data_IF_381818562902
#
_entry.id   IF_381818562902
#
_cell.length_a   1.000
_cell.length_b   1.000
_cell.length_c   1.000
_cell.angle_alpha   90.00
_cell.angle_beta   90.00
_cell.angle_gamma   90.00
#
_symmetry.space_group_name_H-M   'P 1'
#
loop_
_entity.id
_entity.type
_entity.pdbx_description
1 polymer ?
#
# COMPACT_ATOMS: atom_id res chain seq x y z
N UNK A 1 14.35 -6.38 4.55
CA UNK A 1 14.81 -6.06 3.01
C UNK A 1 14.09 -7.10 2.37
N UNK A 2 12.78 -7.12 1.87
CA UNK A 2 12.43 -7.71 0.59
C UNK A 2 13.14 -7.36 -0.48
N UNK A 3 13.74 -7.80 -1.44
CA UNK A 3 14.23 -7.83 -2.66
C UNK A 3 13.14 -7.27 -3.91
N UNK A 4 11.94 -7.45 -3.77
CA UNK A 4 11.50 -7.68 -4.94
C UNK A 4 10.39 -6.33 -4.30
N UNK A 5 10.43 -6.27 -3.49
CA UNK A 5 9.53 -4.78 -3.26
C UNK A 5 10.34 -3.14 -3.49
N UNK A 6 11.33 -3.29 -2.86
CA UNK A 6 12.87 -2.44 -3.02
C UNK A 6 12.72 -2.26 -4.78
N UNK A 7 12.66 -3.01 -5.36
CA UNK A 7 13.00 -2.87 -7.03
C UNK A 7 11.63 -2.35 -7.66
N UNK A 8 10.55 -2.01 -6.66
CA UNK A 8 9.43 -1.40 -7.69
C UNK A 8 9.49 -0.46 -6.95
N UNK A 9 9.12 -0.37 -5.75
CA UNK A 9 9.17 0.99 -4.82
C UNK A 9 9.98 1.97 -4.69
N UNK A 10 11.57 1.18 -4.86
CA UNK A 10 12.28 2.07 -3.98
C UNK A 10 12.75 1.79 -2.41
N UNK A 11 13.37 2.59 -1.73
CA UNK A 11 12.87 3.24 -0.76
C UNK A 11 11.69 3.82 -0.16
N UNK A 12 11.17 3.90 0.98
CA UNK A 12 9.80 4.21 1.24
C UNK A 12 9.76 4.96 2.30
N UNK A 13 9.13 6.10 2.73
CA UNK A 13 8.63 6.90 4.02
C UNK A 13 7.23 6.63 3.74
N UNK A 14 6.82 5.53 5.25
CA UNK A 14 5.11 5.93 5.24
C UNK A 14 5.23 5.73 6.81
N UNK A 15 3.99 6.54 6.50
CA UNK A 15 3.03 6.88 7.92
C UNK A 15 1.84 7.16 7.88
N UNK A 16 1.19 7.62 8.50
CA UNK A 16 -0.41 7.75 8.57
C UNK A 16 -1.18 8.74 7.55
N UNK A 17 -0.60 9.73 6.79
CA UNK A 17 -0.63 10.32 5.75
C UNK A 17 -0.14 10.22 4.58
N UNK A 18 0.64 9.99 4.40
CA UNK A 18 1.84 9.88 3.40
C UNK A 18 2.44 8.54 3.20
N UNK A 19 2.65 7.65 1.82
CA UNK A 19 3.74 7.13 1.32
C UNK A 19 4.26 7.94 0.19
N UNK A 20 5.55 8.34 0.36
CA UNK A 20 6.63 9.18 -0.14
C UNK A 20 7.69 8.04 -0.97
N UNK A 21 7.78 7.88 -1.97
CA UNK A 21 8.63 7.36 -2.73
C UNK A 21 10.29 7.65 -2.69
N UNK A 22 11.26 6.55 -2.92
CA UNK A 22 12.57 6.89 -3.42
C UNK A 22 12.52 8.11 -4.30
N UNK A 23 11.87 8.31 -5.53
CA UNK A 23 12.26 9.41 -6.66
C UNK A 23 11.43 10.39 -6.14
N UNK A 24 10.71 10.86 -4.80
CA UNK A 24 10.04 11.94 -4.72
C UNK A 24 8.83 11.97 -5.26
N UNK A 25 7.64 11.22 -5.80
CA UNK A 25 6.84 10.46 -6.05
C UNK A 25 5.68 10.08 -4.63
N UNK A 26 4.75 10.65 -4.54
CA UNK A 26 3.74 9.99 -3.60
C UNK A 26 2.56 9.77 -3.49
N UNK A 27 1.87 9.51 -2.24
CA UNK A 27 0.29 8.84 -2.30
C UNK A 27 0.10 9.41 -0.99
N UNK A 28 -1.08 10.65 -0.99
CA UNK A 28 -1.77 11.09 0.14
C UNK A 28 -2.86 10.75 0.24
N UNK A 29 -2.90 10.23 1.55
CA UNK A 29 -4.14 9.84 2.81
C UNK A 29 -5.27 10.86 2.43
N UNK A 30 -6.60 10.38 2.66
CA UNK A 30 -7.53 10.86 3.11
C UNK A 30 -8.27 10.65 4.46
N UNK A 31 -8.58 9.36 4.63
CA UNK A 31 -9.16 8.82 5.16
C UNK A 31 -8.20 7.54 5.88
N UNK A 32 -8.85 7.31 7.31
CA UNK A 32 -8.19 5.88 7.85
C UNK A 32 -9.87 5.65 7.88
N UNK A 33 -9.80 4.61 7.08
CA UNK A 33 -11.62 3.86 7.02
C UNK A 33 -11.95 2.66 7.43
N UNK A 34 -10.88 1.97 7.79
CA UNK A 34 -10.85 0.69 8.78
C UNK A 34 -9.41 0.23 9.71
N UNK A 35 -9.60 -0.16 10.88
CA UNK A 35 -8.71 -0.15 11.90
C UNK A 35 -8.72 -2.23 11.86
N UNK A 36 -9.00 -2.52 11.10
CA UNK A 36 -9.13 -4.20 10.82
C UNK A 36 -9.20 -4.63 9.39
N UNK A 37 -8.69 -5.67 8.74
CA UNK A 37 -8.32 -6.46 7.70
C UNK A 37 -8.53 -7.75 7.70
N UNK A 38 -9.12 -7.89 7.21
CA UNK A 38 -9.10 -9.84 6.29
C UNK A 38 -8.26 -10.33 5.22
N UNK A 39 -7.15 -11.13 6.39
CA UNK A 39 -6.04 -11.67 5.66
C UNK A 39 -6.48 -12.84 5.46
N UNK A 40 -5.99 -13.60 3.91
CA UNK A 40 -6.40 -15.42 4.16
C UNK A 40 -7.17 -15.91 4.57
N UNK A 41 -8.72 -15.01 5.05
CA UNK A 41 -9.88 -15.57 5.89
C UNK A 41 -9.79 -15.28 7.41
N UNK A 42 -8.78 -14.33 8.09
CA UNK A 42 -8.44 -14.15 9.29
C UNK A 42 -8.51 -12.61 9.56
N UNK A 43 -8.91 -12.21 10.13
CA UNK A 43 -9.12 -10.93 10.80
C UNK A 43 -7.52 -10.73 11.77
N UNK A 44 -6.87 -9.43 10.97
CA UNK A 44 -5.92 -8.89 11.78
C UNK A 44 -6.29 -7.52 11.86
N UNK A 45 -5.54 -6.80 12.87
CA UNK A 45 -5.38 -5.29 13.20
C UNK A 45 -4.44 -4.69 12.09
N UNK A 46 -4.91 -3.73 11.58
CA UNK A 46 -4.37 -3.44 10.38
C UNK A 46 -5.03 -1.79 9.99
N UNK A 47 -4.46 -0.79 9.35
CA UNK A 47 -4.91 0.44 8.72
C UNK A 47 -4.99 0.39 7.20
N UNK A 48 -6.66 0.67 7.39
CA UNK A 48 -6.92 0.84 5.60
C UNK A 48 -7.23 2.33 5.15
N UNK A 49 -6.67 2.72 4.33
CA UNK A 49 -6.72 3.94 4.04
C UNK A 49 -7.30 4.54 2.68
N UNK A 50 -7.99 5.64 2.52
CA UNK A 50 -8.04 6.06 0.70
C UNK A 50 -7.26 6.96 0.55
N UNK A 51 -7.28 7.22 -0.79
CA UNK A 51 -6.28 8.07 -1.19
C UNK A 51 -6.64 9.64 -1.43
N UNK A 52 -6.52 10.51 -1.36
CA UNK A 52 -6.81 11.86 -1.63
C UNK A 52 -7.12 12.22 -2.60
N UNK A 53 -6.04 11.88 -3.66
CA UNK A 53 -6.16 12.07 -5.24
C UNK A 53 -5.72 10.66 -5.54
N UNK A 54 -6.87 9.79 -6.26
CA UNK A 54 -6.15 8.58 -6.83
C UNK A 54 -5.57 8.60 -8.17
N UNK A 55 -4.42 8.18 -8.11
CA UNK A 55 -3.65 7.83 -8.95
C UNK A 55 -2.48 7.04 -9.23
N UNK A 56 -1.91 6.80 -9.95
CA UNK A 56 -0.70 5.55 -10.24
C UNK A 56 0.39 6.25 -10.55
N UNK A 57 1.51 6.70 -9.74
CA UNK A 57 2.80 7.05 -9.40
C UNK A 57 3.69 6.33 -10.61
N UNK A 58 4.70 6.76 -11.35
CA UNK A 58 5.64 6.32 -12.46
C UNK A 58 6.87 6.43 -11.22
N UNK A 59 7.30 5.30 -10.61
CA UNK A 59 8.18 4.64 -9.68
C UNK A 59 9.88 4.63 -10.29
N UNK A 60 10.69 4.22 -9.70
CA UNK A 60 11.80 4.06 -10.38
C UNK A 60 11.32 3.13 -11.95
N UNK A 61 12.51 3.08 -12.69
CA UNK A 61 12.42 2.12 -13.47
C UNK A 61 11.30 2.36 -14.61
N UNK A 62 10.42 3.23 -14.70
CA UNK A 62 9.02 3.46 -15.29
C UNK A 62 8.17 2.25 -14.85
N UNK A 63 7.84 1.50 -13.45
CA UNK A 63 7.47 0.95 -12.69
C UNK A 63 6.11 1.49 -12.30
N UNK A 64 5.16 0.80 -11.77
CA UNK A 64 3.86 1.58 -11.45
C UNK A 64 3.61 1.15 -10.36
N UNK A 65 3.15 1.88 -8.71
CA UNK A 65 2.93 1.00 -7.92
C UNK A 65 1.80 0.04 -8.03
N UNK A 66 0.81 -0.14 -8.86
CA UNK A 66 -0.57 -1.29 -8.56
C UNK A 66 -0.48 -1.48 -10.26
N UNK A 67 -0.83 -2.23 -10.92
CA UNK A 67 -1.51 -2.67 -12.01
C UNK A 67 -1.44 -1.50 -13.35
N UNK A 68 -2.90 -1.31 -13.49
CA UNK A 68 -2.77 -0.35 -14.48
C UNK A 68 -4.04 1.44 -14.09
N UNK A 69 -4.70 0.86 -13.46
CA UNK A 69 -5.53 2.02 -13.11
C UNK A 69 -4.90 2.95 -11.85
N UNK A 70 -5.67 4.19 -11.48
CA UNK A 70 -5.79 4.78 -10.41
C UNK A 70 -5.30 4.43 -8.98
N UNK A 71 -5.04 4.44 -8.30
CA UNK A 71 -4.55 3.76 -6.67
C UNK A 71 -5.54 4.31 -5.68
N UNK A 72 -6.94 4.03 -5.08
CA UNK A 72 -7.82 4.07 -4.81
C UNK A 72 -7.58 3.84 -2.86
N UNK A 73 -7.13 2.43 -2.57
CA UNK A 73 -6.85 2.56 -1.84
C UNK A 73 -5.49 1.47 -1.08
N UNK A 74 -4.98 1.97 0.06
CA UNK A 74 -3.86 1.07 0.66
C UNK A 74 -4.28 0.58 2.03
N UNK A 75 -3.85 -0.86 2.28
CA UNK A 75 -3.95 -1.53 3.47
C UNK A 75 -2.93 -1.63 3.98
N UNK A 76 -2.35 -1.58 5.24
CA UNK A 76 -1.42 -1.47 5.85
C UNK A 76 -1.45 -2.59 7.33
N UNK A 77 -0.61 -3.82 8.26
CA UNK A 77 -0.87 -4.50 8.95
C UNK A 77 1.19 -5.05 9.48
N UNK A 78 1.13 -5.49 10.24
CA UNK A 78 1.76 -6.16 10.58
C UNK A 78 1.87 -7.66 10.62
N UNK A 79 2.82 -8.44 9.78
CA UNK A 79 2.92 -10.10 9.77
C UNK A 79 4.22 -10.32 10.78
N UNK A 80 4.49 -10.43 11.64
CA UNK A 80 5.46 -10.80 12.55
C UNK A 80 6.18 -9.24 12.68
N UNK A 81 7.54 -9.30 12.41
CA UNK A 81 8.05 -7.91 12.24
C UNK A 81 8.70 -7.49 10.85
N UNK A 82 7.29 -7.80 9.81
CA UNK A 82 7.46 -7.33 8.68
C UNK A 82 6.09 -6.27 8.66
N UNK A 83 6.59 -5.22 8.08
CA UNK A 83 5.41 -4.36 7.42
C UNK A 83 4.44 -4.51 6.05
N UNK A 84 3.64 -5.10 5.84
CA UNK A 84 2.84 -5.33 4.71
C UNK A 84 1.76 -4.46 4.63
N UNK A 85 1.79 -4.01 3.31
CA UNK A 85 1.73 -2.96 2.54
C UNK A 85 0.62 -3.45 1.14
N UNK A 86 -0.61 -3.73 0.98
CA UNK A 86 -1.66 -4.38 -0.20
C UNK A 86 -2.17 -2.78 -0.69
N UNK A 87 -2.10 -2.85 -1.76
CA UNK A 87 -2.54 -1.53 -2.43
C UNK A 87 -3.93 -2.01 -3.43
N UNK A 88 -4.69 -1.13 -3.77
CA UNK A 88 -5.94 -1.43 -4.34
C UNK A 88 -6.42 -0.05 -5.20
N UNK A 89 -6.94 -0.47 -6.72
CA UNK A 89 -7.48 0.04 -7.90
C UNK A 89 -9.06 0.32 -7.34
N UNK A 90 -10.02 -0.74 -6.46
CA UNK A 90 -11.29 -0.75 -6.20
C UNK A 90 -12.05 0.63 -6.45
N UNK A 91 -13.27 0.70 -6.35
CA UNK A 91 -14.13 2.00 -5.89
C UNK A 91 -14.67 1.79 -4.75
N UNK A 92 -15.15 0.54 -4.12
CA UNK A 92 -15.11 0.83 -2.52
C UNK A 92 -14.21 -0.03 -2.07
N UNK A 93 -14.27 0.54 -0.54
CA UNK A 93 -13.31 0.13 0.16
C UNK A 93 -12.60 -1.15 0.40
N UNK A 94 -11.86 -1.63 0.34
CA UNK A 94 -11.49 -3.12 0.61
C UNK A 94 -11.61 -3.49 2.04
N UNK A 95 -11.95 -4.66 2.32
CA UNK A 95 -12.11 -5.13 3.89
C UNK A 95 -11.35 -6.35 3.48
N UNK A 96 -10.85 -6.65 2.69
CA UNK A 96 -9.65 -8.25 2.68
C UNK A 96 -9.01 -7.65 1.35
N UNK A 97 -7.44 -8.54 1.10
CA UNK A 97 -6.77 -9.01 0.30
C UNK A 97 -6.74 -9.68 -1.11
N UNK A 98 -8.48 -10.07 -1.06
CA UNK A 98 -8.74 -10.41 -2.77
C UNK A 98 -8.65 -10.15 -3.61
N UNK A 99 -8.70 -8.70 -3.49
CA UNK A 99 -9.09 -7.60 -4.35
C UNK A 99 -7.75 -6.66 -4.95
N UNK A 100 -6.58 -7.05 -4.33
CA UNK A 100 -5.19 -6.12 -3.60
C UNK A 100 -4.73 -6.32 -5.60
N UNK A 101 -4.35 -5.25 -5.78
CA UNK A 101 -3.37 -5.02 -7.12
C UNK A 101 -1.87 -5.30 -6.95
N UNK A 102 -1.06 -5.07 -6.16
CA UNK A 102 -0.34 -5.43 -5.63
C UNK A 102 -0.27 -5.35 -4.16
N UNK A 103 1.37 -6.37 -3.16
CA UNK A 103 1.39 -6.61 -2.20
C UNK A 103 3.42 -6.28 -1.98
N UNK A 104 3.42 -5.40 -1.10
CA UNK A 104 4.68 -4.98 -1.07
C UNK A 104 5.14 -5.19 0.75
N UNK A 105 6.18 -5.56 0.62
CA UNK A 105 6.80 -5.96 2.40
C UNK A 105 7.82 -5.28 2.94
N UNK A 106 7.87 -4.74 3.59
CA UNK A 106 8.91 -3.78 4.63
C UNK A 106 9.53 -4.07 5.37
N UNK A 107 10.86 -4.09 5.81
CA UNK A 107 11.40 -3.85 7.49
C UNK A 107 12.15 -3.45 7.69
N UNK A 108 11.36 -2.77 8.35
CA UNK A 108 11.75 -0.91 9.10
C UNK A 108 13.14 -1.71 10.12
N UNK A 109 14.44 -1.09 10.10
CA UNK A 109 15.10 -1.42 11.34
C UNK A 109 15.10 -0.65 12.18
#
# INVERSE_FOLDING_TARGET
>A
MSTTATAITGDISFDDFEMVFENGERIEFEDLIADHFTVDGKDVPASVYSVKAPGNPVLLNGNRLCGESPVTYLASWLDSDVTMVAVFETVEGPTRNDSMCALYTYVYP
#
